data_IF_682551223472
#
_entry.id   IF_682551223472
#
_cell.length_a   1.000
_cell.length_b   1.000
_cell.length_c   1.000
_cell.angle_alpha   90.00
_cell.angle_beta   90.00
_cell.angle_gamma   90.00
#
_symmetry.space_group_name_H-M   'P 1'
#
loop_
_entity.id
_entity.type
_entity.pdbx_description
1 polymer ?
#
# COMPACT_ATOMS: atom_id res chain seq x y z
N UNK A 1 31.76 11.93 -44.75
CA UNK A 1 32.21 11.34 -43.44
C UNK A 1 30.84 11.09 -42.58
N UNK A 2 31.00 10.00 -42.11
CA UNK A 2 29.85 9.11 -41.09
C UNK A 2 30.10 9.14 -39.36
N UNK A 3 29.13 9.47 -39.11
CA UNK A 3 29.24 8.75 -37.47
C UNK A 3 27.44 8.58 -37.14
N UNK A 4 27.01 8.01 -37.40
CA UNK A 4 25.85 6.68 -37.23
C UNK A 4 26.78 6.43 -35.51
N UNK A 5 25.64 6.57 -34.04
CA UNK A 5 25.56 5.86 -33.28
C UNK A 5 23.98 5.20 -32.68
N UNK A 6 23.34 4.21 -32.62
CA UNK A 6 22.43 3.77 -31.82
C UNK A 6 21.57 4.51 -31.00
N UNK A 7 20.50 4.34 -31.68
CA UNK A 7 18.99 4.04 -30.99
C UNK A 7 19.13 2.26 -30.44
N UNK A 8 18.77 2.66 -28.40
CA UNK A 8 18.47 1.34 -28.19
C UNK A 8 17.31 1.02 -28.39
N UNK A 9 17.14 -0.72 -28.38
CA UNK A 9 15.53 -1.11 -28.86
C UNK A 9 15.28 -1.08 -27.28
N UNK A 10 13.58 -0.50 -27.50
CA UNK A 10 12.53 -0.52 -25.78
C UNK A 10 12.32 -1.99 -26.01
N UNK A 11 12.66 -2.69 -24.78
CA UNK A 11 12.73 -3.63 -24.09
C UNK A 11 11.18 -3.99 -24.36
N UNK A 12 10.19 -4.29 -24.99
CA UNK A 12 9.20 -4.84 -25.28
C UNK A 12 8.40 -6.15 -23.72
N UNK A 13 8.14 -5.35 -22.95
CA UNK A 13 7.49 -5.83 -21.70
C UNK A 13 6.97 -6.74 -22.21
N UNK A 14 7.06 -8.49 -21.62
CA UNK A 14 6.49 -9.69 -22.23
C UNK A 14 5.17 -9.46 -21.45
N UNK A 15 4.47 -9.58 -22.25
CA UNK A 15 3.16 -10.02 -21.84
C UNK A 15 2.58 -10.74 -20.85
N UNK A 16 1.73 -10.63 -20.07
CA UNK A 16 1.72 -11.74 -18.64
C UNK A 16 1.03 -12.52 -19.25
N UNK A 17 0.78 -13.86 -18.68
CA UNK A 17 -0.16 -14.71 -19.38
C UNK A 17 -1.50 -14.83 -19.06
N UNK A 18 -2.36 -14.88 -19.70
CA UNK A 18 -3.42 -14.26 -19.81
C UNK A 18 -4.30 -15.35 -19.13
N UNK A 19 -4.47 -15.77 -17.94
CA UNK A 19 -5.26 -16.58 -16.90
C UNK A 19 -6.45 -16.93 -17.74
N UNK A 20 -6.80 -18.06 -17.08
CA UNK A 20 -8.40 -18.67 -17.91
C UNK A 20 -9.58 -17.94 -16.36
N UNK A 21 -10.61 -17.84 -16.48
CA UNK A 21 -11.41 -17.66 -16.05
C UNK A 21 -10.72 -18.03 -14.14
N UNK A 22 -10.30 -16.62 -13.83
CA UNK A 22 -9.93 -16.44 -12.43
C UNK A 22 -11.00 -17.22 -11.44
N UNK A 23 -10.96 -18.43 -10.79
CA UNK A 23 -11.48 -18.92 -9.53
C UNK A 23 -11.76 -17.68 -8.84
N UNK A 24 -13.32 -17.24 -8.18
CA UNK A 24 -13.47 -15.99 -7.79
C UNK A 24 -12.94 -16.32 -6.08
N UNK A 25 -11.86 -15.25 -5.87
CA UNK A 25 -11.39 -15.40 -4.51
C UNK A 25 -12.53 -15.59 -3.44
N UNK A 26 -12.20 -15.94 -2.25
CA UNK A 26 -13.09 -16.26 -1.44
C UNK A 26 -13.44 -15.17 -0.61
N UNK A 27 -14.73 -14.53 0.57
CA UNK A 27 -14.86 -13.75 0.41
C UNK A 27 -13.36 -12.73 1.60
N UNK A 28 -13.16 -11.55 0.90
CA UNK A 28 -12.19 -10.90 2.17
C UNK A 28 -12.76 -9.70 2.87
N UNK A 29 -12.40 -9.61 4.29
CA UNK A 29 -12.38 -8.48 5.09
C UNK A 29 -11.31 -7.90 5.62
N UNK A 30 -11.50 -6.31 5.75
CA UNK A 30 -11.14 -5.17 6.25
C UNK A 30 -10.98 -5.03 7.44
N UNK A 31 -9.50 -4.95 7.98
CA UNK A 31 -9.75 -4.47 9.46
C UNK A 31 -7.93 -3.83 9.27
N UNK A 32 -8.07 -3.72 10.75
CA UNK A 32 -6.52 -2.13 11.20
C UNK A 32 -5.71 -3.16 11.05
N UNK A 33 -4.49 -2.92 10.39
CA UNK A 33 -3.06 -3.51 10.55
C UNK A 33 -2.89 -3.67 11.89
N UNK A 34 -2.45 -4.84 12.43
CA UNK A 34 -1.90 -4.62 13.93
C UNK A 34 -0.35 -4.95 14.16
N UNK A 35 0.62 -4.72 15.14
CA UNK A 35 1.99 -5.36 15.05
C UNK A 35 2.20 -6.65 14.29
N UNK A 36 1.32 -7.39 14.69
CA UNK A 36 1.67 -9.18 14.44
C UNK A 36 1.46 -9.45 12.73
N UNK A 37 0.70 -7.97 12.05
CA UNK A 37 0.74 -8.30 10.87
C UNK A 37 1.88 -8.18 9.84
N UNK A 38 2.69 -7.19 10.76
CA UNK A 38 3.85 -6.37 10.22
C UNK A 38 4.73 -7.29 9.08
N UNK A 39 4.90 -8.77 9.50
CA UNK A 39 6.05 -9.57 8.33
C UNK A 39 4.85 -9.72 7.11
N UNK A 40 3.66 -10.38 7.31
CA UNK A 40 2.87 -10.44 6.18
C UNK A 40 2.53 -9.21 4.88
N UNK A 41 3.03 -8.03 5.75
CA UNK A 41 2.36 -6.85 5.00
C UNK A 41 3.52 -6.47 4.05
N UNK A 42 4.92 -6.71 5.19
CA UNK A 42 5.93 -6.79 4.29
C UNK A 42 6.40 -7.58 3.04
N UNK A 43 5.63 -9.14 3.18
CA UNK A 43 5.89 -10.02 1.95
C UNK A 43 4.89 -9.53 1.34
N UNK A 44 3.49 -9.35 1.39
CA UNK A 44 2.76 -8.34 0.52
C UNK A 44 3.00 -7.19 -0.50
N UNK A 45 3.84 -6.64 0.56
CA UNK A 45 4.26 -5.29 -0.22
C UNK A 45 5.78 -5.73 -1.18
N UNK A 46 6.31 -6.37 -0.98
CA UNK A 46 7.57 -6.99 -1.68
C UNK A 46 7.28 -7.77 -2.74
N UNK A 47 6.09 -8.18 -2.88
CA UNK A 47 5.69 -8.65 -4.55
C UNK A 47 4.77 -8.04 -4.94
N UNK A 48 4.12 -6.78 -4.22
CA UNK A 48 3.35 -6.00 -4.83
C UNK A 48 3.70 -5.00 -5.56
N UNK A 49 5.41 -4.87 -5.42
CA UNK A 49 6.11 -3.32 -5.30
C UNK A 49 7.34 -4.06 -6.33
N UNK A 50 8.17 -3.20 -6.66
CA UNK A 50 9.63 -3.90 -6.86
C UNK A 50 10.36 -3.17 -5.94
N UNK A 51 10.12 -3.07 -4.69
CA UNK A 51 11.60 -2.76 -3.96
C UNK A 51 11.47 -3.91 -2.84
N UNK A 52 12.54 -3.97 -2.54
CA UNK A 52 12.27 -4.82 -1.53
C UNK A 52 12.22 -5.08 -0.37
N UNK A 53 12.36 -6.31 0.33
CA UNK A 53 12.22 -6.48 1.56
C UNK A 53 12.26 -5.62 2.52
N UNK A 54 13.88 -5.13 3.22
CA UNK A 54 14.49 -4.06 3.80
C UNK A 54 14.11 -2.69 3.16
N UNK A 55 13.43 -2.11 2.55
CA UNK A 55 12.27 -1.61 2.27
C UNK A 55 11.80 -1.12 2.86
N UNK A 56 10.66 -2.15 2.77
CA UNK A 56 9.10 -2.28 3.16
C UNK A 56 9.18 -2.60 4.90
N UNK A 57 10.32 -3.67 5.55
CA UNK A 57 10.47 -3.28 7.47
C UNK A 57 10.91 -2.37 7.24
N UNK A 58 11.81 -0.85 6.66
CA UNK A 58 12.25 0.14 7.32
C UNK A 58 11.12 0.46 7.43
N UNK A 59 10.27 0.80 6.17
CA UNK A 59 9.25 1.66 6.16
C UNK A 59 7.97 1.25 7.54
N UNK A 60 7.51 0.39 7.53
CA UNK A 60 6.94 -0.49 8.64
C UNK A 60 7.61 0.10 9.99
N UNK A 61 8.95 -0.06 10.15
CA UNK A 61 9.61 0.12 11.35
C UNK A 61 9.01 1.61 11.64
N UNK A 62 9.71 2.60 10.76
CA UNK A 62 9.30 4.14 10.82
C UNK A 62 7.71 4.47 11.71
N UNK A 63 7.15 3.50 10.68
CA UNK A 63 5.74 3.83 10.64
C UNK A 63 5.33 3.64 12.58
N UNK A 64 6.03 2.45 12.81
CA UNK A 64 6.24 1.77 14.39
C UNK A 64 6.59 2.79 15.24
N UNK A 65 7.23 3.50 14.77
CA UNK A 65 8.10 4.53 16.05
C UNK A 65 7.20 5.76 16.13
N UNK A 66 6.54 6.03 15.07
CA UNK A 66 5.56 7.16 14.65
C UNK A 66 4.48 7.33 15.77
N UNK A 67 4.73 8.49 16.16
CA UNK A 67 3.62 8.23 17.50
C UNK A 67 1.90 8.75 16.47
N UNK A 68 1.04 8.38 16.12
CA UNK A 68 0.10 8.33 15.62
C UNK A 68 -1.06 9.29 16.82
N UNK A 69 -1.82 9.88 16.14
CA UNK A 69 -2.70 10.48 17.36
C UNK A 69 -3.72 9.49 17.85
N UNK A 70 -4.15 10.04 18.97
CA UNK A 70 -4.69 8.94 19.57
C UNK A 70 -6.06 8.49 18.89
N UNK A 71 -6.28 7.18 18.84
CA UNK A 71 -7.46 6.76 17.99
C UNK A 71 -7.63 6.89 16.68
N UNK A 72 -6.12 6.69 15.96
CA UNK A 72 -6.04 6.85 15.23
C UNK A 72 -4.95 5.18 14.39
N UNK A 73 -5.18 4.69 13.30
CA UNK A 73 -4.28 3.40 13.13
C UNK A 73 -3.16 3.68 13.17
N UNK A 74 -2.32 2.68 13.90
CA UNK A 74 -0.99 2.66 13.31
C UNK A 74 -0.14 2.71 11.98
N UNK A 75 -0.81 1.60 11.50
CA UNK A 75 -0.04 1.17 9.81
C UNK A 75 -1.25 1.80 9.19
N UNK A 76 -2.51 1.72 9.55
CA UNK A 76 -3.41 1.57 8.12
C UNK A 76 -4.40 0.15 8.55
N UNK A 77 -4.73 -0.46 7.07
CA UNK A 77 -5.68 -1.45 7.03
C UNK A 77 -5.28 -2.34 5.83
N UNK A 78 -5.44 -3.99 6.31
CA UNK A 78 -5.26 -4.82 5.50
C UNK A 78 -6.99 -5.47 5.19
N UNK A 79 -6.81 -6.01 3.82
CA UNK A 79 -7.39 -6.85 3.42
C UNK A 79 -6.99 -8.50 3.87
N UNK A 80 -7.80 -9.46 4.14
CA UNK A 80 -7.57 -10.64 4.72
C UNK A 80 -8.64 -11.77 3.90
N UNK A 81 -8.12 -12.69 3.70
CA UNK A 81 -8.86 -13.64 3.21
C UNK A 81 -8.76 -15.14 4.07
N UNK A 82 -9.73 -16.20 3.82
CA UNK A 82 -8.69 -17.52 4.00
C UNK A 82 -7.28 -18.03 4.47
N UNK A 83 -6.81 -17.60 3.04
CA UNK A 83 -5.16 -17.66 2.68
C UNK A 83 -4.14 -16.75 3.13
N UNK A 84 -5.01 -15.79 4.11
CA UNK A 84 -3.82 -14.72 4.54
C UNK A 84 -4.13 -12.92 4.05
N UNK A 85 -3.19 -12.34 4.15
CA UNK A 85 -3.18 -11.08 4.30
C UNK A 85 -3.00 -10.78 2.67
N UNK A 86 -4.10 -9.91 1.59
CA UNK A 86 -3.94 -10.35 0.48
C UNK A 86 -4.25 -8.50 -0.15
N UNK A 87 -4.36 -7.58 0.66
CA UNK A 87 -4.42 -6.40 0.38
C UNK A 87 -3.69 -5.63 1.49
N UNK A 88 -3.19 -4.70 1.27
CA UNK A 88 -2.62 -3.24 2.14
C UNK A 88 -2.87 -1.94 1.83
N UNK A 89 -3.40 -0.64 2.56
CA UNK A 89 -3.59 0.70 2.58
C UNK A 89 -3.01 1.12 3.49
N UNK A 90 -1.65 1.07 3.72
CA UNK A 90 -0.69 2.23 4.26
C UNK A 90 -1.21 3.38 5.18
N UNK A 91 -1.38 4.20 6.09
CA UNK A 91 -1.64 5.16 6.16
C UNK A 91 -0.56 6.10 7.53
N UNK A 92 -0.40 7.18 7.00
CA UNK A 92 0.56 8.10 8.17
C UNK A 92 -0.58 9.32 8.58
N UNK A 93 -1.26 9.29 9.48
CA UNK A 93 -1.83 9.58 10.44
C UNK A 93 -1.04 10.83 11.43
N UNK A 94 -1.13 12.10 11.26
CA UNK A 94 -0.16 12.70 11.70
C UNK A 94 -1.24 14.44 11.98
N UNK A 95 -0.72 15.02 13.25
CA UNK A 95 -1.13 16.15 13.55
C UNK A 95 -0.40 17.13 14.11
N UNK A 96 0.37 18.28 13.22
CA UNK A 96 0.96 19.35 13.74
C UNK A 96 0.57 20.46 14.76
N UNK A 97 0.41 20.45 15.95
CA UNK A 97 -0.16 21.56 16.89
C UNK A 97 -0.99 20.96 17.39
N UNK A 98 -1.28 21.17 18.78
CA UNK A 98 -2.33 20.64 19.47
C UNK A 98 -4.16 20.74 18.94
N UNK A 99 -3.88 21.92 18.33
CA UNK A 99 -4.85 22.13 18.13
C UNK A 99 -5.43 21.93 16.55
N UNK A 100 -4.48 21.59 15.71
CA UNK A 100 -4.43 21.54 14.04
C UNK A 100 -5.25 20.65 13.94
N UNK A 101 -6.11 20.22 13.04
CA UNK A 101 -7.25 19.13 12.37
C UNK A 101 -5.89 18.12 12.25
N UNK A 102 -6.38 16.37 12.18
CA UNK A 102 -5.77 15.41 11.79
C UNK A 102 -5.83 15.27 10.23
N UNK A 103 -4.30 15.32 9.95
CA UNK A 103 -4.20 14.84 8.44
C UNK A 103 -3.67 13.37 7.92
N UNK A 104 -4.00 12.61 7.10
CA UNK A 104 -3.26 11.41 6.88
C UNK A 104 -2.75 11.64 5.43
N UNK A 105 -1.60 10.97 5.61
CA UNK A 105 -0.95 10.38 3.97
C UNK A 105 -1.11 8.76 3.72
N UNK A 106 -1.99 9.10 2.65
CA UNK A 106 -2.59 7.81 1.75
C UNK A 106 -0.97 7.14 1.49
N UNK A 107 -0.44 6.37 1.77
CA UNK A 107 1.15 6.09 1.22
C UNK A 107 1.34 5.43 0.29
N UNK A 108 0.82 3.63 0.68
CA UNK A 108 1.39 2.65 -0.19
C UNK A 108 -0.03 1.95 -0.24
N UNK A 109 -0.67 1.85 -1.39
CA UNK A 109 -1.67 0.50 -1.75
C UNK A 109 -1.55 -0.59 -2.95
N UNK A 110 -2.07 -1.52 -2.21
CA UNK A 110 -1.63 -2.85 -2.69
C UNK A 110 -2.96 -3.62 -2.45
N UNK A 111 -3.37 -4.47 -3.48
CA UNK A 111 -4.18 -5.46 -3.54
C UNK A 111 -4.10 -6.61 -4.92
N UNK A 112 -3.69 -7.65 -3.95
CA UNK A 112 -3.70 -8.63 -4.94
C UNK A 112 -4.42 -9.12 -6.15
N UNK A 113 -3.90 -9.67 -7.31
CA UNK A 113 -4.82 -9.23 -8.84
C UNK A 113 -5.69 -9.85 -8.46
N UNK A 114 -6.23 -10.93 -8.17
CA UNK A 114 -7.59 -11.92 -7.95
C UNK A 114 -8.05 -11.00 -6.69
N UNK A 115 -7.97 -10.39 -6.17
CA UNK A 115 -8.62 -9.59 -5.27
C UNK A 115 -9.01 -8.05 -5.51
N UNK A 116 -8.79 -7.45 -6.42
CA UNK A 116 -9.11 -5.96 -7.04
C UNK A 116 -10.58 -5.58 -6.59
N UNK A 117 -11.35 -6.41 -7.11
CA UNK A 117 -12.72 -6.04 -7.02
C UNK A 117 -12.99 -5.80 -5.59
N UNK A 118 -12.38 -5.84 -4.39
CA UNK A 118 -12.97 -5.43 -2.90
C UNK A 118 -11.45 -4.25 -2.72
N UNK A 119 -11.37 -3.89 -3.69
CA UNK A 119 -10.13 -2.27 -3.47
C UNK A 119 -11.32 -1.39 -2.86
N UNK A 120 -11.83 -1.11 -3.27
CA UNK A 120 -13.29 -0.23 -2.88
C UNK A 120 -13.51 -0.42 -1.09
N UNK A 121 -13.81 -1.49 -1.01
CA UNK A 121 -14.02 -1.65 0.35
C UNK A 121 -12.54 -1.84 1.42
N UNK A 122 -11.72 -1.21 0.88
CA UNK A 122 -10.12 -0.97 1.19
C UNK A 122 -10.37 0.45 1.61
N UNK A 123 -10.81 1.29 0.59
CA UNK A 123 -10.61 2.45 0.50
C UNK A 123 -11.69 2.83 1.30
N UNK A 124 -12.87 2.35 1.73
CA UNK A 124 -14.18 2.92 2.18
C UNK A 124 -13.67 2.45 3.76
N UNK A 125 -12.63 1.76 4.34
CA UNK A 125 -12.21 1.57 5.31
C UNK A 125 -11.33 2.26 5.89
N UNK A 126 -10.41 3.01 5.36
CA UNK A 126 -8.91 3.78 4.97
C UNK A 126 -9.44 5.24 5.27
N UNK A 127 -10.91 5.57 4.44
CA UNK A 127 -11.19 7.07 4.54
C UNK A 127 -12.53 7.40 5.40
N UNK A 128 -12.90 5.95 6.16
CA UNK A 128 -14.21 6.75 6.90
C UNK A 128 -14.32 7.63 8.03
N UNK A 129 -13.48 7.94 8.44
CA UNK A 129 -13.20 9.60 9.48
C UNK A 129 -13.70 11.01 8.69
N UNK A 130 -14.69 11.82 8.97
CA UNK A 130 -15.19 12.40 8.02
C UNK A 130 -14.09 13.90 8.33
N UNK A 131 -13.57 13.67 10.20
CA UNK A 131 -12.68 15.18 10.36
C UNK A 131 -10.92 15.32 9.74
N UNK A 132 -11.18 14.25 9.28
CA UNK A 132 -9.45 13.85 8.24
C UNK A 132 -9.66 14.66 7.10
N UNK A 133 -8.73 15.03 6.83
CA UNK A 133 -8.17 15.58 5.51
C UNK A 133 -7.22 14.37 4.59
N UNK A 134 -7.86 13.90 3.71
CA UNK A 134 -6.55 12.65 2.97
C UNK A 134 -5.69 13.39 1.63
N UNK A 135 -4.48 13.25 1.68
CA UNK A 135 -3.70 13.27 0.64
C UNK A 135 -2.98 11.96 0.56
N UNK A 136 -2.77 12.22 -1.17
CA UNK A 136 -1.32 11.16 -1.32
C UNK A 136 -0.24 11.51 -1.91
N UNK A 137 0.96 12.13 -1.21
CA UNK A 137 1.93 12.91 -1.16
C UNK A 137 2.93 12.35 -1.39
N UNK A 138 3.70 11.98 -2.85
CA UNK A 138 5.22 12.12 -3.07
C UNK A 138 6.16 12.96 -2.52
N UNK A 139 7.41 12.41 -1.85
CA UNK A 139 8.26 13.53 -1.49
C UNK A 139 8.37 14.21 -3.02
N UNK A 140 9.27 15.39 -3.23
CA UNK A 140 10.03 15.91 -4.15
C UNK A 140 11.54 15.11 -4.01
N UNK A 141 11.87 15.23 -4.84
CA UNK A 141 13.42 15.29 -5.11
C UNK A 141 14.28 16.51 -4.74
N UNK A 142 15.42 16.63 -3.55
CA UNK A 142 15.84 17.59 -2.92
C UNK A 142 16.45 18.26 -4.36
#
# INVERSE_FOLDING_TARGET
MSASELSRPATKAAASPRGGPAEQPGPARCREIRPTDVEEVVDLLTRGFGQGRDHWSRSLKRMADHEAPAGFPQYGYLLESEGGTVGALLLIFARVGESAPVRCNVSSWYVEPAFRSYGPLLARCATRRKDVTYFNLTPAPP
#
